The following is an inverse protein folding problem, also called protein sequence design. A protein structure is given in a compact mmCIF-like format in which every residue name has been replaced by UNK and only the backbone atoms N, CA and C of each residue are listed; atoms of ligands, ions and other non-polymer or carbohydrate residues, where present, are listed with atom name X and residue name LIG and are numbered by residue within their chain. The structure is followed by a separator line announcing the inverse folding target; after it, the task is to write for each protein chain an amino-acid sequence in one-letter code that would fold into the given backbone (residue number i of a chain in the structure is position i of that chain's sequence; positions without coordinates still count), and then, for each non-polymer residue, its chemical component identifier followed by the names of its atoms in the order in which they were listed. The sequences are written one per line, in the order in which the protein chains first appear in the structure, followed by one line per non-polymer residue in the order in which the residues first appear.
data_IF_358907575600
#
_entry.id   IF_358907575600
#
_cell.length_a   1.000
_cell.length_b   1.000
_cell.length_c   1.000
_cell.angle_alpha   90.00
_cell.angle_beta   90.00
_cell.angle_gamma   90.00
#
_symmetry.space_group_name_H-M   'P 1'
#
loop_
_entity.id
_entity.type
_entity.pdbx_description
1 polymer ?
#
# COMPACT_ATOMS: atom_id res chain seq x y z
N UNK A 1 -13.25 -5.76 -6.99
CA UNK A 1 -11.89 -6.23 -7.66
C UNK A 1 -11.50 -7.32 -7.15
N UNK A 2 -11.05 -7.18 -5.66
CA UNK A 2 -10.33 -8.45 -4.95
C UNK A 2 -11.07 -9.84 -5.01
N UNK A 3 -12.00 -9.47 -4.47
CA UNK A 3 -13.16 -10.79 -4.93
C UNK A 3 -13.25 -11.57 -5.87
N UNK A 4 -13.66 -10.78 -7.09
CA UNK A 4 -14.02 -11.40 -8.43
C UNK A 4 -12.09 -12.30 -8.66
N UNK A 5 -11.30 -11.52 -8.59
CA UNK A 5 -9.88 -11.81 -8.77
C UNK A 5 -9.73 -13.30 -8.04
N UNK A 6 -9.57 -13.63 -6.72
CA UNK A 6 -9.97 -14.56 -5.42
C UNK A 6 -10.81 -15.59 -6.31
N UNK A 7 -12.03 -15.42 -6.80
CA UNK A 7 -12.75 -16.01 -7.62
C UNK A 7 -12.17 -16.65 -8.94
N UNK A 8 -11.55 -16.05 -9.52
CA UNK A 8 -10.80 -16.47 -10.88
C UNK A 8 -9.05 -16.81 -10.91
N UNK A 9 -8.77 -16.54 -10.04
CA UNK A 9 -7.30 -17.36 -9.76
C UNK A 9 -6.83 -17.87 -8.30
N UNK A 10 -6.31 -18.78 -8.48
CA UNK A 10 -6.00 -20.05 -6.75
C UNK A 10 -4.40 -18.95 -6.40
N UNK A 11 -4.19 -17.85 -6.97
CA UNK A 11 -2.97 -16.85 -6.34
C UNK A 11 -3.00 -15.79 -6.93
N UNK A 12 -2.84 -14.71 -6.29
CA UNK A 12 -3.12 -13.29 -6.53
C UNK A 12 -1.43 -12.63 -6.14
N UNK A 13 -1.05 -11.66 -7.09
CA UNK A 13 -0.08 -10.75 -7.12
C UNK A 13 -0.81 -9.33 -6.75
N UNK A 14 -0.24 -8.72 -5.58
CA UNK A 14 -1.25 -7.17 -5.44
C UNK A 14 -0.14 -5.88 -5.02
N UNK A 15 0.13 -4.75 -5.77
CA UNK A 15 1.08 -4.05 -5.90
C UNK A 15 0.33 -2.53 -4.98
N UNK A 16 0.77 -1.84 -3.77
CA UNK A 16 0.00 -0.53 -3.49
C UNK A 16 0.87 0.25 -3.07
N UNK A 17 0.58 1.45 -2.88
CA UNK A 17 1.20 2.67 -2.58
C UNK A 17 0.95 2.57 -1.01
N UNK A 18 1.77 2.84 0.17
CA UNK A 18 1.55 3.16 1.29
C UNK A 18 1.26 4.67 1.65
N UNK A 19 -0.14 4.90 1.68
CA UNK A 19 -0.26 6.37 2.13
C UNK A 19 -0.46 6.84 3.57
N UNK A 20 -0.08 6.03 4.24
CA UNK A 20 0.75 6.12 5.59
C UNK A 20 2.14 6.87 5.86
N UNK A 21 2.21 6.68 4.73
CA UNK A 21 4.54 6.75 4.88
C UNK A 21 4.53 8.22 5.52
N UNK A 22 5.34 8.21 6.38
CA UNK A 22 5.93 9.65 7.19
C UNK A 22 5.82 10.64 6.41
N UNK A 23 6.39 10.59 5.10
CA UNK A 23 6.70 11.73 4.12
C UNK A 23 4.96 12.48 3.71
N UNK A 24 3.87 11.68 3.37
CA UNK A 24 2.95 11.99 2.96
C UNK A 24 2.07 12.86 4.15
N UNK A 25 2.40 12.45 5.78
CA UNK A 25 1.82 12.55 6.96
C UNK A 25 2.37 13.91 7.32
N UNK A 26 3.83 14.05 6.97
CA UNK A 26 4.37 15.48 7.43
C UNK A 26 4.33 16.64 6.62
N UNK A 27 3.94 16.07 5.35
CA UNK A 27 3.22 17.14 4.42
C UNK A 27 2.23 17.50 4.60
N UNK A 28 1.03 16.75 4.58
CA UNK A 28 -0.23 16.66 4.55
C UNK A 28 -0.31 18.04 6.53
N UNK A 29 0.75 17.63 7.33
CA UNK A 29 0.50 17.99 8.53
C UNK A 29 1.17 19.32 8.88
N UNK A 30 2.25 19.45 7.78
CA UNK A 30 3.00 21.01 7.63
C UNK A 30 2.45 22.05 6.43
N UNK A 31 1.97 21.71 5.51
CA UNK A 31 1.34 22.26 4.64
C UNK A 31 -0.04 22.35 4.25
N UNK A 32 -0.96 21.50 5.21
CA UNK A 32 -2.60 21.41 5.09
C UNK A 32 -2.85 21.33 3.92
N UNK A 33 -2.13 20.56 3.01
CA UNK A 33 -2.94 20.63 1.64
C UNK A 33 -2.39 18.98 1.08
N UNK A 34 -3.22 18.17 0.22
CA UNK A 34 -3.02 17.09 -0.10
C UNK A 34 -1.88 16.87 -1.26
N UNK A 35 -0.62 15.69 -0.96
CA UNK A 35 0.47 16.19 -0.96
C UNK A 35 0.49 15.52 -2.61
N UNK A 36 0.90 16.08 -3.52
CA UNK A 36 1.73 15.28 -5.00
C UNK A 36 2.57 14.90 -5.18
N UNK A 37 2.72 13.65 -5.36
CA UNK A 37 4.17 12.57 -5.12
C UNK A 37 4.08 11.69 -6.11
N UNK A 38 5.25 11.17 -6.22
CA UNK A 38 5.20 10.04 -7.18
C UNK A 38 3.91 8.48 -7.35
N UNK A 39 3.88 8.52 -5.74
CA UNK A 39 2.45 7.91 -5.49
C UNK A 39 1.32 8.01 -5.36
N UNK A 40 1.25 9.61 -5.49
CA UNK A 40 0.28 10.32 -5.85
C UNK A 40 0.20 11.39 -6.77
N UNK A 41 0.41 10.84 -8.19
CA UNK A 41 0.85 12.29 -8.95
C UNK A 41 -0.23 13.21 -9.42
N UNK A 42 -1.71 13.02 -9.27
CA UNK A 42 -3.26 13.45 -9.32
C UNK A 42 -2.78 14.70 -8.57
N UNK A 43 -3.83 15.67 -8.66
CA UNK A 43 -4.38 16.42 -7.48
C UNK A 43 -5.92 15.64 -7.46
N UNK A 44 -5.89 15.85 -6.09
CA UNK A 44 -7.23 15.28 -4.88
C UNK A 44 -8.50 15.54 -5.97
N UNK A 45 -8.73 16.45 -6.52
CA UNK A 45 -9.74 16.17 -7.24
C UNK A 45 -10.09 15.84 -8.85
N UNK A 46 -8.36 15.70 -9.38
CA UNK A 46 -8.61 15.17 -11.06
C UNK A 46 -8.01 13.81 -10.50
N UNK A 47 -8.43 13.00 -9.51
CA UNK A 47 -7.49 11.49 -8.85
C UNK A 47 -8.45 10.25 -10.32
N UNK A 48 -7.81 9.50 -10.85
CA UNK A 48 -8.65 8.49 -11.46
C UNK A 48 -8.95 6.98 -10.43
N UNK A 49 -9.84 7.24 -9.87
CA UNK A 49 -10.41 5.55 -8.85
C UNK A 49 -9.05 5.41 -8.17
N UNK A 50 -8.52 6.47 -7.42
CA UNK A 50 -7.27 6.34 -6.46
C UNK A 50 -8.20 6.07 -5.10
N UNK A 51 -8.07 4.54 -4.51
CA UNK A 51 -8.58 4.59 -3.33
C UNK A 51 -7.06 4.64 -2.28
N UNK A 52 -7.42 5.49 -1.55
CA UNK A 52 -5.93 6.30 -0.37
C UNK A 52 -6.17 4.65 0.54
N UNK A 53 -4.72 3.61 0.87
CA UNK A 53 -5.19 2.55 1.21
C UNK A 53 -3.62 2.43 1.85
N UNK A 54 -3.77 2.11 3.29
CA UNK A 54 -2.33 1.91 4.19
C UNK A 54 -2.29 0.58 3.97
N UNK A 55 -0.64 -0.16 4.31
CA UNK A 55 -0.19 -1.38 4.37
C UNK A 55 -1.14 -2.51 5.34
N UNK A 56 -1.68 -1.15 6.72
CA UNK A 56 -2.37 -2.06 7.79
C UNK A 56 -4.42 -2.52 7.03
N UNK A 57 -4.73 -1.49 6.26
CA UNK A 57 -6.07 -1.41 5.81
C UNK A 57 -5.97 -2.83 4.71
N UNK A 58 -5.07 -2.79 3.91
CA UNK A 58 -5.03 -4.07 3.03
C UNK A 58 -4.79 -5.42 3.83
N UNK A 59 -4.03 -5.59 4.65
CA UNK A 59 -3.94 -6.38 5.10
C UNK A 59 -5.21 -6.90 6.20
N UNK A 60 -5.93 -6.35 6.50
CA UNK A 60 -6.85 -5.87 7.06
C UNK A 60 -8.25 -6.62 6.36
N UNK A 61 -8.18 -5.67 5.17
CA UNK A 61 -8.74 -6.71 4.00
C UNK A 61 -8.90 -8.09 3.16
N UNK A 62 -7.31 -8.15 3.72
CA UNK A 62 -7.15 -10.02 3.09
C UNK A 62 -7.78 -10.84 3.99
N UNK A 63 -7.49 -10.62 4.93
CA UNK A 63 -8.17 -11.40 6.33
C UNK A 63 -9.79 -11.59 6.19
N UNK A 64 -10.37 -9.90 6.07
CA UNK A 64 -11.65 -10.28 5.87
C UNK A 64 -12.54 -10.92 4.41
N UNK A 65 -11.82 -10.62 3.28
CA UNK A 65 -12.10 -11.80 2.34
C UNK A 65 -11.18 -12.96 2.11
N UNK A 66 -11.08 -13.39 3.75
CA UNK A 66 -10.35 -14.53 4.02
C UNK A 66 -8.86 -15.31 2.91
N UNK A 67 -8.22 -13.83 2.33
CA UNK A 67 -6.98 -14.59 1.45
C UNK A 67 -6.24 -14.73 2.76
N UNK A 68 -5.29 -15.45 2.64
CA UNK A 68 -3.82 -15.63 2.71
C UNK A 68 -2.47 -15.18 2.44
N UNK A 69 -2.28 -14.33 2.79
CA UNK A 69 -0.67 -13.55 2.45
C UNK A 69 0.73 -14.69 2.38
N UNK A 70 1.09 -14.91 1.81
CA UNK A 70 2.32 -16.34 1.31
C UNK A 70 3.18 -15.00 1.60
N UNK A 71 3.73 -14.22 0.91
CA UNK A 71 4.68 -13.06 0.86
C UNK A 71 4.27 -11.77 1.15
N UNK A 72 5.39 -11.27 1.72
CA UNK A 72 5.06 -9.56 1.89
C UNK A 72 6.34 -9.03 1.67
N UNK A 73 6.72 -8.29 0.95
CA UNK A 73 7.80 -7.41 0.32
C UNK A 73 7.30 -6.03 0.36
N UNK A 74 8.37 -5.02 1.15
CA UNK A 74 8.03 -4.08 1.75
C UNK A 74 9.23 -2.84 0.61
N UNK A 75 8.69 -2.01 0.15
CA UNK A 75 9.46 -1.34 -0.73
C UNK A 75 10.15 0.27 -0.27
N UNK A 76 11.30 0.95 -0.56
CA UNK A 76 11.30 2.22 -0.12
C UNK A 76 11.25 2.58 -1.38
N UNK A 77 11.54 4.23 -0.87
CA UNK A 77 11.05 5.27 -2.17
C UNK A 77 12.25 4.82 -3.15
N UNK A 78 13.55 4.58 -3.00
CA UNK A 78 14.24 4.00 -3.77
C UNK A 78 14.39 2.77 -4.77
N UNK A 79 13.26 2.01 -4.30
CA UNK A 79 12.67 0.85 -5.17
C UNK A 79 12.88 -0.05 -4.51
N UNK A 80 14.37 -0.01 -3.03
CA UNK A 80 14.71 -1.56 -2.47
C UNK A 80 14.07 -2.17 -1.85
N UNK A 81 14.39 -3.25 -1.81
CA UNK A 81 13.54 -4.01 -0.52
C UNK A 81 13.67 -3.50 0.98
N UNK A 82 13.02 -3.01 1.70
CA UNK A 82 13.20 -2.71 3.23
C UNK A 82 13.71 -3.78 4.00
N UNK A 83 14.56 -3.35 4.88
CA UNK A 83 15.20 -4.66 5.80
C UNK A 83 15.46 -3.80 7.31
N UNK A 84 15.21 -4.85 8.43
CA UNK A 84 15.25 -4.53 9.28
C UNK A 84 14.05 -3.67 10.04
N UNK A 85 14.03 -2.63 10.45
CA UNK A 85 13.45 -1.59 11.53
C UNK A 85 12.12 -1.57 10.35
N UNK A 86 12.12 -1.37 9.29
CA UNK A 86 10.73 -0.83 8.41
C UNK A 86 10.07 -2.16 8.35
N UNK A 87 10.24 -3.40 8.64
CA UNK A 87 9.76 -4.50 8.48
C UNK A 87 8.80 -4.45 10.37
N UNK A 88 8.84 -3.58 10.98
CA UNK A 88 8.36 -3.06 12.16
C UNK A 88 7.15 -2.08 12.17
N UNK A 89 7.78 -1.17 11.60
CA UNK A 89 6.91 -0.18 11.09
C UNK A 89 6.07 0.02 9.26
N UNK A 90 5.74 -1.00 9.12
CA UNK A 90 5.95 -0.97 7.77
C UNK A 90 4.59 0.64 7.13
N UNK A 91 4.04 0.60 7.86
CA UNK A 91 3.21 1.62 7.91
C UNK A 91 4.03 3.15 7.72
N UNK A 92 4.94 3.46 8.45
CA UNK A 92 5.52 4.88 8.70
C UNK A 92 6.84 4.84 7.50
N UNK A 93 7.61 3.66 7.45
CA UNK A 93 8.74 3.69 6.49
C UNK A 93 8.95 2.74 5.20
N UNK A 94 8.11 2.21 5.08
CA UNK A 94 7.57 1.29 3.60
C UNK A 94 6.88 2.52 3.05
N UNK A 95 7.38 2.82 1.49
CA UNK A 95 6.61 3.41 0.65
C UNK A 95 5.52 2.90 -0.05
N UNK A 96 6.23 1.62 -0.47
CA UNK A 96 5.11 0.26 -1.08
C UNK A 96 4.90 -1.10 -1.08
N UNK A 97 4.28 -1.43 -0.82
CA UNK A 97 3.84 -3.23 -0.72
C UNK A 97 3.91 -4.03 -2.12
N UNK A 98 4.56 -5.46 -2.45
CA UNK A 98 3.68 -6.11 -3.03
C UNK A 98 3.36 -7.10 -2.12
N UNK A 99 2.31 -7.93 -2.14
CA UNK A 99 1.69 -8.67 -1.70
C UNK A 99 1.66 -10.46 -2.69
N UNK A 100 2.23 -11.33 -2.41
CA UNK A 100 1.70 -12.54 -2.83
C UNK A 100 0.26 -13.19 -2.09
N UNK A 101 -0.89 -13.32 -2.35
CA UNK A 101 -1.76 -13.74 -2.10
C UNK A 101 -2.61 -15.22 -2.56
N UNK A 102 -2.69 -15.99 -1.63
CA UNK A 102 -3.54 -17.55 -2.12
C UNK A 102 -5.09 -17.67 -1.15
N UNK A 103 -5.57 -18.14 -1.95
CA UNK A 103 -7.47 -18.37 -1.99
C UNK A 103 -7.39 -19.62 -0.86
#
# INVERSE_FOLDING_TARGET
VLTEMKRVAGRLVVSLPNFAHWKLRATLALRGRMPVTDALPYRWYDTPNIHLCTISDFEDLTRELGLRIDRRILIDASGHRTKGLANRVPNLLAERAVYSLTT
#
